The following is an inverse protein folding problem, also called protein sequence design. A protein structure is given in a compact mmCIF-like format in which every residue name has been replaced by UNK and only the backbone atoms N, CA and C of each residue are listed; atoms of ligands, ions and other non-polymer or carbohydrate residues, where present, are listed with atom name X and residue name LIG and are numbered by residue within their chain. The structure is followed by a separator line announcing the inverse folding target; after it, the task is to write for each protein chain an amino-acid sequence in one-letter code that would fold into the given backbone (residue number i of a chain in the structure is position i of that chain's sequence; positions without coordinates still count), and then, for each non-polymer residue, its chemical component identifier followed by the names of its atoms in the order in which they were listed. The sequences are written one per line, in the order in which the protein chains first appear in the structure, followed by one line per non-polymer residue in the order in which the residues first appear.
data_IF_539622055314
#
_entry.id   IF_539622055314
#
_cell.length_a   1.000
_cell.length_b   1.000
_cell.length_c   1.000
_cell.angle_alpha   90.00
_cell.angle_beta   90.00
_cell.angle_gamma   90.00
#
_symmetry.space_group_name_H-M   'P 1'
#
loop_
_entity.id
_entity.type
_entity.pdbx_description
1 polymer ?
#
# COMPACT_ATOMS: atom_id res chain seq x y z
N UNK A 1 -48.34 18.05 6.78
CA UNK A 1 -47.03 17.98 5.53
C UNK A 1 -45.28 17.02 6.72
N UNK A 2 -45.69 16.42 6.59
CA UNK A 2 -44.33 15.30 7.34
C UNK A 2 -43.22 15.39 6.78
N UNK A 3 -42.44 15.71 7.30
CA UNK A 3 -40.76 16.39 6.88
C UNK A 3 -40.07 14.99 6.76
N UNK A 4 -39.64 14.52 5.87
CA UNK A 4 -38.56 13.93 4.95
C UNK A 4 -37.54 14.29 5.47
N UNK A 5 -37.01 13.10 6.52
CA UNK A 5 -35.78 13.08 7.37
C UNK A 5 -34.57 12.46 6.44
N UNK A 6 -34.16 13.61 6.20
CA UNK A 6 -32.94 13.11 4.95
C UNK A 6 -32.06 12.49 5.64
N UNK A 7 -31.74 10.90 5.39
CA UNK A 7 -30.92 10.08 5.80
C UNK A 7 -29.76 10.07 5.68
N UNK A 8 -28.57 10.54 6.58
CA UNK A 8 -27.64 11.50 6.22
C UNK A 8 -26.38 10.42 5.68
N UNK A 9 -26.24 9.78 4.47
CA UNK A 9 -25.49 8.76 3.73
C UNK A 9 -24.26 8.67 4.01
N UNK A 10 -23.59 8.16 5.30
CA UNK A 10 -21.65 8.10 5.32
C UNK A 10 -21.02 7.05 4.79
N UNK A 11 -21.97 6.16 4.05
CA UNK A 11 -21.58 5.15 2.57
C UNK A 11 -20.74 5.83 1.62
N UNK A 12 -20.97 6.43 1.31
CA UNK A 12 -20.79 7.81 0.25
C UNK A 12 -19.40 8.19 0.76
N UNK A 13 -19.33 8.99 1.73
CA UNK A 13 -18.21 9.59 2.32
C UNK A 13 -16.98 8.61 2.54
N UNK A 14 -17.49 7.32 3.17
CA UNK A 14 -16.51 6.08 3.35
C UNK A 14 -15.97 5.62 1.86
N UNK A 15 -16.66 5.38 1.37
CA UNK A 15 -16.34 5.03 -0.64
C UNK A 15 -15.63 6.28 -0.81
N UNK A 16 -15.93 7.75 -0.56
CA UNK A 16 -14.61 8.51 -1.54
C UNK A 16 -13.49 8.57 -0.57
N UNK A 17 -13.18 8.59 0.72
CA UNK A 17 -12.53 8.41 1.46
C UNK A 17 -11.44 7.51 1.33
N UNK A 18 -11.38 6.32 1.42
CA UNK A 18 -11.06 5.05 0.23
C UNK A 18 -10.89 5.45 -1.26
N UNK A 19 -11.20 5.92 -1.88
CA UNK A 19 -11.31 6.16 -3.47
C UNK A 19 -9.55 7.07 -3.42
N UNK A 20 -9.94 8.15 -2.32
CA UNK A 20 -8.42 9.29 -2.11
C UNK A 20 -7.45 8.54 -1.69
N UNK A 21 -7.70 7.79 -0.32
CA UNK A 21 -6.16 6.95 0.04
C UNK A 21 -5.55 5.97 -1.27
N UNK A 22 -6.74 5.21 -2.15
CA UNK A 22 -6.14 4.09 -3.36
C UNK A 22 -5.11 5.61 -3.94
N UNK A 23 -5.59 6.24 -4.50
CA UNK A 23 -5.39 7.62 -5.49
C UNK A 23 -3.81 8.11 -5.29
N UNK A 24 -3.63 8.14 -3.53
CA UNK A 24 -2.52 8.76 -2.84
C UNK A 24 -1.45 7.60 -3.18
N UNK A 25 -1.54 6.47 -2.21
CA UNK A 25 -0.89 5.19 -2.57
C UNK A 25 -0.26 5.08 -3.98
N UNK A 26 -1.24 5.18 -4.93
CA UNK A 26 -0.66 5.10 -6.25
C UNK A 26 0.26 6.04 -6.70
N UNK A 27 -0.01 6.89 -6.71
CA UNK A 27 0.90 8.48 -7.40
C UNK A 27 1.92 8.14 -6.16
N UNK A 28 2.05 7.95 -4.86
CA UNK A 28 2.76 7.42 -3.98
C UNK A 28 4.30 6.21 -4.76
N UNK A 29 3.68 5.36 -5.19
CA UNK A 29 4.17 4.33 -5.86
C UNK A 29 5.02 4.76 -7.04
N UNK A 30 4.17 4.95 -8.08
CA UNK A 30 4.60 5.89 -9.19
C UNK A 30 6.12 7.04 -8.99
N UNK A 31 6.12 7.83 -7.98
CA UNK A 31 6.51 8.54 -8.10
C UNK A 31 8.08 7.99 -7.00
N UNK A 32 7.83 7.12 -5.96
CA UNK A 32 9.18 5.85 -5.96
C UNK A 32 9.90 5.43 -6.37
N UNK A 33 8.80 4.66 -7.64
CA UNK A 33 9.60 3.69 -8.58
C UNK A 33 10.29 4.17 -9.74
N UNK A 34 9.68 5.51 -10.60
CA UNK A 34 10.24 6.29 -10.82
C UNK A 34 11.26 7.51 -10.53
N UNK A 35 11.46 8.11 -9.61
CA UNK A 35 11.86 9.23 -9.07
C UNK A 35 12.91 8.86 -8.22
N UNK A 36 12.87 7.92 -7.48
CA UNK A 36 13.16 7.05 -6.03
C UNK A 36 12.30 8.04 -4.67
N UNK A 37 13.01 7.88 -3.75
CA UNK A 37 12.65 7.95 -2.58
C UNK A 37 13.08 9.73 -2.08
N UNK A 38 13.76 10.48 -2.35
CA UNK A 38 14.29 12.10 -2.41
C UNK A 38 12.87 12.65 -2.77
N UNK A 39 12.73 12.00 -4.49
CA UNK A 39 11.67 13.39 -5.20
C UNK A 39 10.20 12.93 -4.54
N UNK A 40 10.10 11.54 -3.54
CA UNK A 40 8.46 11.48 -3.31
C UNK A 40 8.01 12.64 -1.91
N UNK A 41 7.73 13.25 -2.17
CA UNK A 41 7.12 14.11 -0.91
C UNK A 41 5.71 14.72 -0.46
N UNK A 42 5.04 14.46 -0.11
CA UNK A 42 3.57 14.71 0.82
C UNK A 42 2.93 16.06 -0.35
N UNK A 43 4.15 17.21 -0.32
CA UNK A 43 2.59 18.02 -1.30
C UNK A 43 2.76 17.70 -2.57
N UNK A 44 3.88 16.79 -3.46
CA UNK A 44 3.92 16.82 -4.52
C UNK A 44 2.77 15.67 -4.86
N UNK A 45 3.13 14.21 -4.22
CA UNK A 45 1.65 13.36 -3.78
C UNK A 45 -0.11 14.00 -3.90
N UNK A 46 -0.12 15.25 -2.82
CA UNK A 46 -1.23 15.88 -2.77
C UNK A 46 -2.05 16.06 -4.12
N UNK A 47 -0.81 17.04 -4.82
CA UNK A 47 -0.88 17.76 -5.96
C UNK A 47 -1.26 16.37 -6.92
N UNK A 48 -0.32 15.39 -7.19
CA UNK A 48 -0.97 14.48 -7.77
C UNK A 48 -2.18 14.22 -7.85
N UNK A 49 -2.92 14.31 -6.79
CA UNK A 49 -4.16 13.82 -6.32
C UNK A 49 -5.87 14.81 -6.32
N UNK A 50 -4.58 16.08 -6.61
CA UNK A 50 -5.83 17.19 -7.05
C UNK A 50 -6.46 17.47 -4.63
N UNK A 51 -5.34 17.13 -3.78
CA UNK A 51 -6.08 17.33 -2.51
C UNK A 51 -5.39 17.98 -2.02
N UNK A 52 -5.33 18.54 -0.66
CA UNK A 52 -4.46 19.08 0.15
C UNK A 52 -3.76 18.70 0.95
N UNK A 53 -2.20 19.09 1.14
CA UNK A 53 -1.29 18.21 2.10
C UNK A 53 -1.53 17.92 3.41
N UNK A 54 -2.85 18.76 3.77
CA UNK A 54 -3.31 18.74 4.95
C UNK A 54 -4.53 17.19 4.81
N UNK A 55 -5.30 17.16 3.89
CA UNK A 55 -5.96 15.64 3.56
C UNK A 55 -4.94 14.90 3.99
N UNK A 56 -3.66 14.79 3.01
CA UNK A 56 -2.64 13.55 3.36
C UNK A 56 -2.36 12.94 4.76
N UNK A 57 -1.42 14.34 5.40
CA UNK A 57 -1.65 14.06 6.83
C UNK A 57 -2.53 13.92 7.74
N UNK A 58 -3.92 13.80 7.52
CA UNK A 58 -5.24 13.13 8.10
C UNK A 58 -5.67 11.87 7.97
N UNK A 59 -4.44 10.87 7.07
CA UNK A 59 -4.40 9.79 6.57
C UNK A 59 -3.24 9.24 6.87
N UNK A 60 -1.87 9.70 6.81
CA UNK A 60 -1.29 8.81 6.56
C UNK A 60 0.06 10.06 8.11
N UNK A 61 0.87 9.31 8.76
CA UNK A 61 1.75 10.06 9.63
C UNK A 61 2.89 10.38 9.01
N UNK A 62 2.90 11.18 8.35
CA UNK A 62 3.92 11.56 7.25
C UNK A 62 4.20 10.70 6.09
N UNK A 63 5.39 10.61 5.08
CA UNK A 63 5.88 10.25 4.63
C UNK A 63 6.27 8.71 4.64
N UNK A 64 6.96 8.32 5.94
CA UNK A 64 7.61 6.43 5.92
C UNK A 64 5.89 5.73 6.56
N UNK A 65 4.87 6.13 6.71
CA UNK A 65 3.57 5.79 6.71
C UNK A 65 3.13 5.78 5.43
N UNK A 66 3.42 6.94 4.55
CA UNK A 66 2.75 6.52 2.72
C UNK A 66 3.35 6.04 2.34
N UNK A 67 4.72 5.60 2.23
CA UNK A 67 5.88 4.41 2.16
C UNK A 67 5.18 2.63 2.63
N UNK A 68 4.80 2.91 4.01
CA UNK A 68 4.40 2.00 4.31
C UNK A 68 2.86 0.98 3.52
N UNK A 69 2.24 1.99 3.34
CA UNK A 69 0.84 1.78 2.67
C UNK A 69 0.63 1.36 1.31
N UNK A 70 1.78 1.75 0.50
CA UNK A 70 3.07 1.63 -0.65
C UNK A 70 2.80 -0.08 -0.82
N UNK A 71 3.92 -0.16 0.14
CA UNK A 71 4.49 -1.57 0.32
C UNK A 71 3.31 -2.81 0.84
N UNK A 72 2.12 -2.36 1.87
CA UNK A 72 1.00 -3.32 2.20
C UNK A 72 -0.03 -3.34 0.71
N UNK A 73 -0.02 -2.00 0.17
CA UNK A 73 -0.79 -2.69 -1.12
C UNK A 73 -0.06 -3.10 -2.40
N UNK A 74 1.27 -3.72 -2.66
CA UNK A 74 1.80 -3.96 -3.30
C UNK A 74 1.89 -5.75 -2.79
N UNK A 75 2.00 -5.94 -1.55
CA UNK A 75 1.79 -7.09 -0.80
C UNK A 75 0.80 -7.51 -1.40
N UNK A 76 -0.87 -7.17 -1.21
CA UNK A 76 -2.17 -7.59 -1.57
C UNK A 76 -2.26 -7.77 -2.64
N UNK A 77 -1.04 -8.08 -3.76
CA UNK A 77 -1.38 -8.41 -5.37
C UNK A 77 -2.66 -7.61 -6.02
N UNK A 78 -2.65 -8.76 -7.17
CA UNK A 78 -3.41 -7.88 -8.12
C UNK A 78 -4.85 -8.73 -8.06
N UNK A 79 -6.27 -7.95 -8.27
CA UNK A 79 -7.44 -8.89 -8.07
C UNK A 79 -8.49 -8.27 -6.97
N UNK A 80 -9.68 -8.21 -6.87
CA UNK A 80 -10.65 -8.43 -5.62
C UNK A 80 -10.30 -8.98 -4.68
N UNK A 81 -9.47 -10.28 -4.19
CA UNK A 81 -8.94 -10.83 -3.30
C UNK A 81 -7.34 -11.08 -2.97
N UNK A 82 -7.43 -10.39 -1.81
CA UNK A 82 -5.60 -10.33 -1.84
C UNK A 82 -5.06 -11.29 -1.81
N UNK A 83 -3.81 -11.31 -1.52
CA UNK A 83 -2.98 -12.22 -1.85
C UNK A 83 -2.43 -13.43 -0.66
N UNK A 84 -2.61 -12.39 0.47
CA UNK A 84 -2.85 -12.93 1.71
C UNK A 84 -3.84 -14.40 1.64
N UNK A 85 -4.59 -13.52 1.63
CA UNK A 85 -6.28 -14.80 1.76
C UNK A 85 -6.18 -15.55 0.56
N UNK A 86 -5.58 -15.52 -0.66
CA UNK A 86 -5.22 -16.56 -1.70
C UNK A 86 -4.21 -17.67 -1.28
N UNK A 87 -3.00 -17.22 -0.72
CA UNK A 87 -2.22 -18.22 0.55
C UNK A 87 -2.88 -19.15 1.24
N UNK A 88 -3.62 -18.53 1.91
CA UNK A 88 -4.01 -19.18 2.54
C UNK A 88 -4.75 -20.19 2.71
N UNK A 89 -5.88 -19.92 1.45
CA UNK A 89 -6.71 -20.81 0.76
C UNK A 89 -6.22 -22.41 -0.27
N UNK A 90 -4.62 -21.79 -0.09
CA UNK A 90 -3.55 -23.31 -0.69
C UNK A 90 -3.11 -24.46 0.43
N UNK A 91 -4.61 -24.92 -0.08
CA UNK A 91 -4.10 -26.26 1.12
C UNK A 91 -2.98 -27.62 0.79
N UNK A 92 -2.88 -28.20 2.07
CA UNK A 92 -1.45 -28.90 2.06
C UNK A 92 -1.84 -29.84 1.47
N UNK A 93 -3.16 -30.74 1.44
CA UNK A 93 -3.15 -31.76 1.26
C UNK A 93 -2.11 -32.08 -0.26
N UNK A 94 -2.32 -31.74 -1.30
CA UNK A 94 -1.91 -31.71 -2.52
C UNK A 94 -0.39 -30.47 -2.73
N UNK A 95 0.95 -31.49 -2.44
CA UNK A 95 1.64 -30.56 -2.83
C UNK A 95 2.00 -29.72 -4.05
N UNK A 96 1.67 -30.72 -4.59
CA UNK A 96 1.97 -30.04 -6.09
C UNK A 96 0.52 -29.01 -6.96
N UNK A 97 -0.14 -29.06 -6.39
CA UNK A 97 -1.88 -27.65 -6.10
C UNK A 97 -0.43 -26.74 -5.29
N UNK A 98 -0.34 -26.67 -4.10
CA UNK A 98 0.85 -25.43 -3.14
C UNK A 98 1.42 -25.12 -4.02
N UNK A 99 2.32 -25.64 -4.82
CA UNK A 99 3.63 -25.47 -5.23
C UNK A 99 3.51 -24.63 -6.46
N UNK A 100 2.38 -24.93 -7.17
CA UNK A 100 2.00 -24.26 -8.05
C UNK A 100 1.34 -23.16 -7.82
N UNK A 101 0.43 -23.17 -6.74
CA UNK A 101 -0.24 -21.72 -6.40
C UNK A 101 0.84 -21.15 -5.78
N UNK A 102 1.52 -21.48 -4.91
CA UNK A 102 2.63 -20.27 -4.47
C UNK A 102 3.57 -19.96 -5.44
N UNK A 103 3.95 -20.50 -6.53
CA UNK A 103 4.44 -20.18 -7.58
C UNK A 103 4.03 -19.34 -8.39
N UNK A 104 2.65 -19.14 -8.55
CA UNK A 104 1.91 -18.42 -9.29
C UNK A 104 2.02 -16.50 -8.32
N UNK A 105 1.40 -17.13 -7.12
CA UNK A 105 1.36 -16.14 -6.02
C UNK A 105 2.87 -15.09 -6.07
N UNK A 106 3.69 -15.86 -5.70
CA UNK A 106 5.09 -15.39 -5.39
C UNK A 106 5.48 -14.64 -7.28
N UNK A 107 5.28 -15.23 -8.22
CA UNK A 107 5.74 -14.48 -9.32
C UNK A 107 4.32 -13.58 -9.77
N UNK A 108 3.44 -13.27 -9.08
CA UNK A 108 2.47 -11.94 -8.92
C UNK A 108 3.20 -10.97 -8.28
N UNK A 109 2.71 -11.35 -6.81
CA UNK A 109 3.49 -10.05 -5.95
C UNK A 109 4.74 -9.72 -5.90
N UNK A 110 5.97 -10.38 -6.06
CA UNK A 110 7.07 -10.73 -5.94
C UNK A 110 7.58 -9.15 -6.61
N UNK A 111 7.47 -9.55 -7.65
CA UNK A 111 8.05 -8.19 -8.94
C UNK A 111 7.18 -6.73 -8.60
N UNK A 112 6.28 -6.75 -7.54
CA UNK A 112 5.22 -5.62 -7.12
C UNK A 112 5.98 -4.98 -6.43
N UNK A 113 6.40 -6.10 -4.84
CA UNK A 113 6.70 -5.59 -3.85
C UNK A 113 8.75 -5.49 -3.76
N UNK A 114 9.25 -6.00 -4.57
CA UNK A 114 10.69 -6.14 -4.38
C UNK A 114 10.94 -4.53 -4.60
N UNK A 115 10.67 -4.07 -6.05
CA UNK A 115 11.39 -2.81 -6.14
C UNK A 115 11.06 -1.93 -4.90
N UNK A 116 10.37 -1.64 -4.13
CA UNK A 116 10.04 -1.00 -3.25
C UNK A 116 10.52 -1.26 -1.99
N UNK A 117 10.51 -2.56 -1.42
CA UNK A 117 11.64 -2.89 -0.74
C UNK A 117 13.35 -2.25 -0.63
N UNK A 118 13.50 -2.38 -2.02
CA UNK A 118 15.15 -2.21 -2.06
C UNK A 118 15.27 -0.87 -1.90
N UNK A 119 14.00 -0.19 -2.88
CA UNK A 119 14.64 1.25 -1.76
C UNK A 119 14.36 1.96 -1.10
N UNK A 120 13.39 0.98 -0.09
CA UNK A 120 13.31 1.25 1.06
C UNK A 120 14.79 0.88 2.06
N UNK A 121 15.22 -0.04 1.61
CA UNK A 121 16.82 0.06 2.48
C UNK A 121 17.80 0.50 1.71
N UNK A 122 17.39 0.98 0.59
CA UNK A 122 18.33 1.76 0.33
C UNK A 122 18.31 3.17 0.68
N UNK A 123 17.15 3.58 0.92
CA UNK A 123 16.89 5.00 1.67
C UNK A 123 16.76 5.20 3.44
N UNK A 124 17.17 3.66 3.87
CA UNK A 124 17.49 3.46 4.83
C UNK A 124 18.88 4.38 5.40
N UNK A 125 19.80 3.85 4.59
CA UNK A 125 20.71 4.21 4.82
C UNK A 125 21.54 5.72 5.27
N UNK A 126 20.35 6.71 4.86
CA UNK A 126 20.51 7.89 4.81
C UNK A 126 19.16 8.59 5.85
N UNK A 127 18.01 8.17 6.01
CA UNK A 127 17.36 8.35 7.07
C UNK A 127 16.55 7.44 7.88
N UNK A 128 17.15 8.00 9.42
CA UNK A 128 16.39 7.14 10.52
C UNK A 128 15.19 6.75 10.54
N UNK A 129 13.95 7.36 10.30
CA UNK A 129 12.72 7.26 10.05
C UNK A 129 12.30 5.76 9.06
N UNK A 130 12.64 6.00 7.95
CA UNK A 130 12.90 4.62 7.17
C UNK A 130 13.76 3.83 7.20
N UNK A 131 14.84 3.59 8.33
CA UNK A 131 15.74 2.70 8.93
C UNK A 131 14.89 1.90 10.29
N UNK A 132 14.08 2.43 10.69
CA UNK A 132 12.86 1.69 11.25
C UNK A 132 11.87 1.20 10.57
N UNK A 133 11.19 1.54 9.85
CA UNK A 133 11.28 1.26 8.81
C UNK A 133 11.28 -0.16 8.02
N UNK A 134 12.19 -0.01 7.61
CA UNK A 134 13.00 -1.10 7.01
C UNK A 134 13.41 -2.34 7.77
N UNK A 135 13.61 -2.04 9.25
CA UNK A 135 13.89 -2.99 9.79
C UNK A 135 12.70 -3.90 10.47
N UNK A 136 11.51 -2.91 10.18
CA UNK A 136 9.81 -3.49 10.81
C UNK A 136 9.89 -4.51 9.81
N UNK A 137 9.47 -4.24 8.14
CA UNK A 137 9.15 -4.59 7.05
C UNK A 137 10.03 -6.20 6.82
N UNK A 138 11.50 -6.18 7.42
CA UNK A 138 12.17 -7.46 7.28
C UNK A 138 11.54 -8.37 8.43
N UNK A 139 11.63 -7.68 9.50
CA UNK A 139 11.16 -8.97 11.03
C UNK A 139 9.55 -9.56 10.43
N UNK A 140 8.91 -8.81 9.55
CA UNK A 140 7.53 -9.36 9.18
C UNK A 140 7.87 -10.34 8.17
N UNK A 141 9.15 -10.17 7.33
CA UNK A 141 9.15 -11.46 6.76
C UNK A 141 9.47 -12.42 6.93
N UNK A 142 10.32 -12.30 8.02
CA UNK A 142 11.12 -13.64 8.89
C UNK A 142 10.26 -14.40 9.79
N UNK A 143 9.07 -13.51 10.22
CA UNK A 143 8.29 -14.42 11.38
C UNK A 143 7.76 -15.22 10.14
#
# INVERSE_FOLDING_TARGET
MAGVKRHYDGSARRAQAERVRAALIEAARRMLLGDGYAALTIPKVALACGVSSESVYKRFAGKPALVRAVVEQALRGIGPVAAETRSDALGADDLQALLRGWSRLSAEVGPRVAPILLLVQLAATHDPELANLARELDDNRRA
#
